data_IF_933814981101
#
_entry.id   IF_933814981101
#
_cell.length_a   1.000
_cell.length_b   1.000
_cell.length_c   1.000
_cell.angle_alpha   90.00
_cell.angle_beta   90.00
_cell.angle_gamma   90.00
#
_symmetry.space_group_name_H-M   'P 1'
#
loop_
_entity.id
_entity.type
_entity.pdbx_description
1 polymer ?
#
# COMPACT_ATOMS: atom_id res chain seq x y z
N UNK A 1 7.70 -15.89 21.96
CA UNK A 1 6.98 -15.42 20.50
C UNK A 1 5.61 -15.24 20.38
N UNK A 2 5.08 -13.92 20.57
CA UNK A 2 4.08 -13.52 20.26
C UNK A 2 3.02 -13.75 18.73
N UNK A 3 2.27 -14.38 18.51
CA UNK A 3 1.69 -14.58 17.01
C UNK A 3 0.81 -13.43 16.72
N UNK A 4 0.86 -12.35 15.55
CA UNK A 4 -0.26 -11.75 15.37
C UNK A 4 -1.22 -12.46 15.03
N UNK A 5 -2.56 -11.51 15.33
CA UNK A 5 -3.81 -11.96 15.35
C UNK A 5 -4.85 -10.46 14.63
N UNK A 6 -5.86 -10.38 14.58
CA UNK A 6 -6.66 -9.58 14.43
C UNK A 6 -6.51 -8.32 15.15
N UNK A 7 -6.06 -8.50 16.56
CA UNK A 7 -6.41 -7.83 17.90
C UNK A 7 -5.11 -6.88 17.67
N UNK A 8 -3.98 -7.63 16.54
CA UNK A 8 -2.42 -6.74 16.78
C UNK A 8 -2.65 -5.66 16.03
N UNK A 9 -1.99 -4.58 16.44
CA UNK A 9 -2.46 -3.17 16.58
C UNK A 9 -1.02 -2.86 15.29
N UNK A 10 -1.68 -2.57 14.66
CA UNK A 10 -1.46 -1.85 13.01
C UNK A 10 -0.47 -0.59 13.17
N UNK A 11 0.95 -0.68 12.80
CA UNK A 11 1.73 0.82 12.82
C UNK A 11 2.51 0.88 11.22
N UNK A 12 2.47 2.26 10.89
CA UNK A 12 3.80 2.45 9.66
C UNK A 12 5.07 2.50 10.25
N UNK A 13 5.93 1.80 9.64
CA UNK A 13 7.36 2.20 10.35
C UNK A 13 8.28 2.46 9.09
N UNK A 14 9.49 2.89 9.39
CA UNK A 14 10.43 3.45 8.21
C UNK A 14 11.11 2.38 7.82
N UNK A 15 11.56 1.52 6.80
CA UNK A 15 12.18 0.87 6.41
C UNK A 15 13.64 1.47 6.76
N UNK A 16 14.38 0.41 7.36
CA UNK A 16 15.89 0.75 7.86
C UNK A 16 16.67 -0.45 7.41
N UNK A 17 18.09 0.06 7.68
CA UNK A 17 19.11 -1.10 7.48
C UNK A 17 18.55 -2.57 8.56
N UNK A 18 17.84 -2.56 9.66
CA UNK A 18 17.99 -3.37 10.64
C UNK A 18 16.61 -4.13 10.17
N UNK A 19 15.97 -3.63 9.18
CA UNK A 19 14.33 -4.33 8.80
C UNK A 19 14.66 -4.60 7.54
N UNK A 20 15.73 -4.00 6.78
CA UNK A 20 15.25 -4.31 5.34
C UNK A 20 15.44 -5.72 4.91
N UNK A 21 16.10 -6.56 5.34
CA UNK A 21 16.04 -8.03 4.75
C UNK A 21 14.68 -8.64 5.25
N UNK A 22 14.20 -8.72 6.26
CA UNK A 22 12.78 -9.02 7.05
C UNK A 22 11.53 -8.24 5.64
N UNK A 23 11.71 -7.11 5.22
CA UNK A 23 10.95 -6.57 4.37
C UNK A 23 11.22 -6.78 3.15
N UNK A 24 12.06 -7.26 2.60
CA UNK A 24 12.20 -8.04 1.43
C UNK A 24 12.05 -9.53 1.36
N UNK A 25 11.98 -10.12 2.15
CA UNK A 25 11.45 -11.52 2.46
C UNK A 25 9.91 -12.10 2.54
N UNK A 26 9.05 -10.65 2.26
CA UNK A 26 7.61 -10.28 2.93
C UNK A 26 6.87 -10.61 0.89
N UNK A 27 6.02 -11.48 0.86
CA UNK A 27 5.53 -12.04 -0.49
C UNK A 27 4.65 -12.19 -0.27
N UNK A 28 3.70 -11.90 -1.55
CA UNK A 28 2.31 -12.34 -1.94
C UNK A 28 2.34 -14.01 -2.37
N UNK A 29 1.31 -14.25 -2.11
CA UNK A 29 0.64 -15.23 -2.91
C UNK A 29 0.84 -15.51 -4.16
N UNK A 30 1.62 -16.99 -4.64
CA UNK A 30 2.05 -16.98 -6.07
C UNK A 30 0.82 -16.34 -7.39
N UNK A 31 -0.66 -16.51 -6.89
CA UNK A 31 -1.19 -16.29 -7.65
C UNK A 31 -1.82 -14.88 -7.78
N UNK A 32 -0.85 -13.94 -6.34
CA UNK A 32 -1.26 -12.61 -6.49
C UNK A 32 0.55 -11.73 -7.45
N UNK A 33 1.29 -12.33 -7.58
CA UNK A 33 2.58 -11.79 -7.71
C UNK A 33 2.64 -10.78 -9.02
N UNK A 34 1.59 -11.05 -10.05
CA UNK A 34 1.32 -10.72 -11.19
C UNK A 34 0.78 -8.84 -10.82
N UNK A 35 -0.10 -9.34 -9.91
CA UNK A 35 -0.80 -7.88 -9.28
C UNK A 35 -0.12 -7.02 -8.77
N UNK A 36 1.23 -7.72 -8.53
CA UNK A 36 1.87 -6.11 -7.27
C UNK A 36 3.53 -6.10 -7.51
N UNK A 37 4.49 -5.71 -7.99
CA UNK A 37 5.97 -5.58 -7.77
C UNK A 37 6.34 -6.26 -6.29
N UNK A 38 7.49 -6.95 -6.64
CA UNK A 38 8.49 -6.64 -5.14
C UNK A 38 8.85 -5.37 -4.29
N UNK A 39 9.08 -6.06 -3.10
CA UNK A 39 9.39 -4.86 -2.32
C UNK A 39 10.64 -4.77 -2.65
N UNK A 40 11.70 -5.23 -3.33
CA UNK A 40 12.91 -4.87 -3.39
C UNK A 40 12.36 -4.02 -5.12
N UNK A 41 11.50 -4.28 -5.89
CA UNK A 41 11.71 -3.65 -6.87
C UNK A 41 11.12 -2.18 -6.74
N UNK A 42 10.43 -1.91 -5.80
CA UNK A 42 9.38 -0.54 -5.52
C UNK A 42 10.87 0.29 -4.92
N UNK A 43 11.41 -0.60 -3.83
CA UNK A 43 12.59 0.22 -3.06
C UNK A 43 12.98 0.92 -4.40
N UNK A 44 13.69 -0.07 -5.04
CA UNK A 44 14.90 0.33 -6.47
C UNK A 44 13.80 1.84 -7.55
N UNK A 45 12.83 1.53 -7.48
CA UNK A 45 11.91 2.55 -7.82
C UNK A 45 12.15 3.81 -7.64
N UNK A 46 11.57 3.29 -5.93
CA UNK A 46 11.76 4.94 -5.27
C UNK A 46 13.26 5.77 -4.83
N UNK A 47 13.89 5.10 -4.97
CA UNK A 47 15.51 5.65 -5.49
C UNK A 47 15.58 6.62 -6.49
N UNK A 48 14.89 6.54 -7.61
CA UNK A 48 14.75 7.24 -8.87
C UNK A 48 13.47 8.38 -8.72
N UNK A 49 12.97 8.42 -8.28
CA UNK A 49 11.40 9.30 -7.78
C UNK A 49 11.65 9.49 -6.64
N UNK A 50 12.63 9.69 -5.67
CA UNK A 50 12.78 10.26 -4.21
C UNK A 50 11.88 11.47 -3.80
N UNK A 51 11.32 12.46 -4.96
CA UNK A 51 10.96 13.63 -4.49
C UNK A 51 9.82 13.24 -4.12
N UNK A 52 8.98 12.48 -4.65
CA UNK A 52 7.55 11.85 -4.89
C UNK A 52 7.25 10.26 -3.94
N UNK A 53 8.29 9.58 -3.80
CA UNK A 53 8.15 7.97 -3.10
C UNK A 53 7.88 8.07 -1.81
N UNK A 54 6.93 7.77 -1.17
CA UNK A 54 7.09 7.67 -0.11
C UNK A 54 6.05 5.95 0.52
N UNK A 55 7.56 5.61 1.55
CA UNK A 55 6.93 4.00 1.87
C UNK A 55 7.40 3.58 3.22
N UNK A 56 6.53 2.58 3.59
CA UNK A 56 6.50 2.63 4.92
C UNK A 56 6.62 0.91 4.96
N UNK A 57 7.10 0.11 5.95
CA UNK A 57 6.57 -1.04 6.50
C UNK A 57 5.46 -1.55 7.32
N UNK A 58 4.80 -2.25 7.57
CA UNK A 58 3.56 -2.21 7.65
C UNK A 58 3.67 -3.34 8.83
N UNK A 59 3.67 -3.09 10.01
CA UNK A 59 3.63 -3.80 11.19
C UNK A 59 2.61 -4.00 11.63
N UNK A 60 2.30 -5.31 12.49
CA UNK A 60 1.57 -5.31 13.48
C UNK A 60 1.82 -5.90 14.48
N UNK A 61 1.55 -5.45 15.74
CA UNK A 61 2.95 -5.33 16.78
C UNK A 61 4.40 -5.22 16.53
N UNK A 62 5.11 -5.82 17.13
CA UNK A 62 6.43 -5.81 16.60
C UNK A 62 6.76 -6.84 15.18
N UNK A 63 6.04 -7.69 14.54
CA UNK A 63 6.25 -8.30 13.61
C UNK A 63 5.77 -7.10 12.25
N UNK A 64 6.41 -7.40 11.33
CA UNK A 64 6.59 -7.00 9.89
C UNK A 64 5.63 -7.87 9.23
N UNK A 65 4.87 -7.37 8.24
CA UNK A 65 3.77 -8.17 7.75
C UNK A 65 2.94 -7.34 6.76
N UNK A 66 3.89 -5.95 6.20
CA UNK A 66 3.22 -5.89 4.84
C UNK A 66 4.36 -4.42 4.12
N UNK A 67 3.96 -3.76 3.43
CA UNK A 67 4.58 -3.25 2.60
C UNK A 67 3.62 -2.29 2.05
N UNK A 68 3.80 -0.57 2.00
CA UNK A 68 2.78 0.16 1.22
C UNK A 68 3.72 1.64 0.30
N UNK A 69 3.46 1.81 -0.54
CA UNK A 69 4.02 3.36 -0.79
C UNK A 69 3.02 3.87 -1.61
N UNK A 70 3.23 5.00 -1.46
CA UNK A 70 2.49 6.31 -1.61
C UNK A 70 3.59 7.26 -2.96
N UNK A 71 2.29 7.82 -3.65
CA UNK A 71 3.73 8.66 -4.83
C UNK A 71 2.94 9.70 -3.95
N UNK A 72 3.71 10.58 -3.15
CA UNK A 72 3.17 11.84 -2.35
C UNK A 72 3.55 13.27 -3.14
N UNK A 73 2.75 13.70 -3.83
CA UNK A 73 3.35 14.45 -4.94
C UNK A 73 2.66 15.51 -4.45
N UNK A 74 3.21 16.60 -3.49
CA UNK A 74 2.55 17.58 -2.98
C UNK A 74 2.49 18.72 -3.98
N UNK A 75 3.37 18.81 -5.13
CA UNK A 75 3.26 19.68 -5.97
C UNK A 75 2.04 19.64 -7.23
N UNK A 76 1.93 18.77 -7.40
CA UNK A 76 0.60 18.57 -8.30
C UNK A 76 -0.46 18.07 -7.35
N UNK A 77 -0.56 18.26 -6.23
CA UNK A 77 -1.61 17.52 -5.22
C UNK A 77 -2.07 16.71 -5.19
N UNK A 78 -1.59 15.28 -6.03
CA UNK A 78 -1.40 14.51 -6.63
C UNK A 78 -1.23 13.21 -5.77
N UNK A 79 -2.18 12.15 -4.95
CA UNK A 79 -1.62 11.79 -3.94
C UNK A 79 -2.26 9.94 -4.80
N UNK A 80 -1.11 9.18 -4.83
CA UNK A 80 -1.63 7.84 -5.54
C UNK A 80 -1.26 6.60 -4.97
N UNK A 81 -1.61 6.05 -4.25
CA UNK A 81 -1.46 5.00 -3.58
C UNK A 81 -0.23 3.55 -4.41
N UNK A 82 0.86 3.57 -4.96
CA UNK A 82 1.77 3.20 -5.94
C UNK A 82 1.85 1.61 -5.52
N UNK A 83 1.56 1.17 -4.31
CA UNK A 83 1.89 -0.35 -3.97
C UNK A 83 1.46 -0.52 -2.39
N UNK A 84 0.93 -1.42 -2.47
CA UNK A 84 0.48 -2.25 -1.31
C UNK A 84 0.30 -3.64 -0.53
N UNK A 85 1.27 -4.09 -0.74
CA UNK A 85 1.07 -5.96 -0.01
C UNK A 85 1.41 -6.22 1.37
N UNK A 86 0.50 -7.59 1.60
CA UNK A 86 0.97 -7.86 2.93
C UNK A 86 1.20 -9.31 2.25
N UNK A 87 1.97 -9.76 3.37
CA UNK A 87 2.57 -11.14 2.92
C UNK A 87 1.53 -11.83 3.08
N UNK A 88 1.69 -12.91 2.68
CA UNK A 88 0.77 -14.22 1.92
C UNK A 88 0.18 -15.16 3.69
N UNK A 89 1.28 -14.93 4.31
CA UNK A 89 1.23 -15.70 6.18
C UNK A 89 -0.09 -14.66 6.76
N UNK A 90 -0.22 -13.77 6.34
CA UNK A 90 -0.77 -12.32 7.27
C UNK A 90 -1.81 -11.74 6.67
N UNK A 91 -2.32 -12.36 5.45
CA UNK A 91 -3.67 -12.12 5.28
C UNK A 91 -4.91 -12.10 5.24
N UNK A 92 -5.98 -11.60 5.49
CA UNK A 92 -6.88 -11.70 5.68
C UNK A 92 -7.28 -11.67 7.65
N UNK A 93 -6.81 -10.84 8.19
CA UNK A 93 -6.59 -10.26 9.49
C UNK A 93 -7.03 -9.15 9.87
N UNK A 94 -7.17 -8.43 8.66
CA UNK A 94 -7.85 -7.16 8.41
C UNK A 94 -6.29 -5.86 8.46
N UNK A 95 -5.01 -6.52 8.51
CA UNK A 95 -3.80 -5.65 7.90
C UNK A 95 -3.78 -4.01 7.13
N UNK A 96 -4.21 -4.78 6.18
CA UNK A 96 -4.09 -3.87 4.86
C UNK A 96 -5.24 -2.43 5.20
N UNK A 97 -6.31 -3.14 5.34
CA UNK A 97 -7.18 -2.23 5.83
C UNK A 97 -6.46 -1.21 7.09
N UNK A 98 -6.67 -1.74 7.96
CA UNK A 98 -5.65 -0.97 9.16
C UNK A 98 -4.95 0.15 8.49
N UNK A 99 -3.73 -0.35 7.63
CA UNK A 99 -2.62 0.03 7.12
C UNK A 99 -3.35 1.02 6.12
N UNK A 100 -4.33 1.30 5.57
CA UNK A 100 -5.27 2.46 4.75
C UNK A 100 -5.16 2.98 5.57
N UNK A 101 -6.01 2.94 6.54
CA UNK A 101 -6.88 3.88 7.50
C UNK A 101 -5.64 4.86 7.88
N UNK A 102 -4.42 4.49 8.80
CA UNK A 102 -3.29 5.17 8.95
C UNK A 102 -2.74 6.16 7.89
N UNK A 103 -2.97 6.01 6.64
CA UNK A 103 -2.70 6.52 5.42
C UNK A 103 -3.41 7.30 4.64
N UNK A 104 -4.81 7.19 4.80
CA UNK A 104 -6.12 8.20 4.58
C UNK A 104 -5.34 9.83 5.73
N UNK A 105 -4.84 9.25 7.21
CA UNK A 105 -4.53 9.82 8.32
C UNK A 105 -3.61 11.02 7.50
N UNK A 106 -2.53 10.56 7.45
CA UNK A 106 -1.46 10.87 6.69
C UNK A 106 -1.53 11.87 5.67
N UNK A 107 -2.36 11.44 4.84
CA UNK A 107 -2.70 12.03 3.22
C UNK A 107 -3.17 13.26 3.53
N UNK A 108 -4.33 12.95 4.56
CA UNK A 108 -4.93 15.07 5.24
C UNK A 108 -4.37 15.46 5.07
N UNK A 109 -2.92 15.42 5.74
CA UNK A 109 -2.51 16.53 6.23
C UNK A 109 -1.40 17.43 5.21
N UNK A 110 -1.48 16.35 3.53
CA UNK A 110 -0.70 16.74 2.50
C UNK A 110 -1.33 18.25 1.90
N UNK A 111 -0.36 19.04 1.28
CA UNK A 111 -0.72 19.70 0.87
C UNK A 111 -2.21 19.88 -0.15
N UNK A 112 -3.36 20.35 -0.43
CA UNK A 112 -4.11 20.27 -1.15
C UNK A 112 -5.22 18.58 -1.40
N UNK A 113 -4.46 18.24 -0.03
CA UNK A 113 -5.29 16.78 -0.58
C UNK A 113 -6.78 16.18 -0.47
N UNK A 114 -7.19 15.93 -1.40
CA UNK A 114 -9.14 16.10 -1.24
C UNK A 114 -9.25 14.49 -1.53
N UNK A 115 -8.21 13.54 -2.29
CA UNK A 115 -8.53 12.38 -2.44
C UNK A 115 -6.96 11.74 -2.21
N UNK A 116 -7.47 10.12 -2.28
CA UNK A 116 -6.56 9.34 -2.66
C UNK A 116 -6.72 8.40 -3.80
N UNK A 117 -5.91 8.40 -4.97
CA UNK A 117 -6.34 7.73 -6.33
C UNK A 117 -5.03 6.09 -5.57
N UNK A 118 -5.78 5.28 -6.76
CA UNK A 118 -5.37 4.08 -6.62
C UNK A 118 -5.71 2.87 -8.12
N UNK A 119 -4.58 2.50 -8.65
CA UNK A 119 -5.04 1.57 -9.64
C UNK A 119 -4.79 0.29 -9.52
N UNK A 120 -6.05 -0.92 -10.29
CA UNK A 120 -5.76 -2.25 -10.13
C UNK A 120 -5.70 -2.61 -11.62
N UNK A 121 -4.97 -3.56 -11.74
CA UNK A 121 -5.30 -4.58 -12.74
C UNK A 121 -6.87 -5.44 -12.86
N UNK A 122 -7.94 -5.27 -13.76
CA UNK A 122 -9.36 -6.11 -13.87
C UNK A 122 -8.49 -7.11 -13.85
N UNK A 123 -9.61 -7.91 -13.35
CA UNK A 123 -9.93 -9.57 -13.67
C UNK A 123 -10.00 -10.46 -12.38
N UNK A 124 -10.06 -11.64 -12.57
CA UNK A 124 -10.51 -12.54 -11.23
C UNK A 124 -8.57 -12.33 -10.59
N UNK A 125 -9.66 -12.51 -9.24
CA UNK A 125 -8.33 -12.03 -8.14
C UNK A 125 -8.30 -10.72 -7.92
N UNK A 126 -8.46 -9.61 -8.38
CA UNK A 126 -8.17 -8.22 -8.61
C UNK A 126 -8.86 -8.03 -6.99
N UNK A 127 -7.82 -6.84 -6.92
CA UNK A 127 -8.52 -6.15 -5.52
C UNK A 127 -9.43 -5.29 -5.40
N UNK A 128 -9.79 -5.14 -6.35
CA UNK A 128 -11.33 -4.08 -6.56
C UNK A 128 -12.35 -4.37 -5.30
N UNK A 129 -12.81 -5.38 -5.09
CA UNK A 129 -13.87 -5.69 -4.21
C UNK A 129 -13.08 -4.92 -3.02
N UNK A 130 -11.48 -4.96 -2.20
CA UNK A 130 -11.23 -4.67 -1.18
C UNK A 130 -11.13 -3.10 -1.42
N UNK A 131 -11.03 -2.53 -2.37
CA UNK A 131 -10.92 -1.01 -2.74
C UNK A 131 -12.33 -0.27 -2.39
N UNK A 132 -13.17 -1.10 -2.79
CA UNK A 132 -14.84 -0.63 -3.32
C UNK A 132 -15.23 -0.69 -1.48
N UNK A 133 -14.82 -1.58 -0.79
CA UNK A 133 -15.54 -1.89 0.45
C UNK A 133 -14.57 -0.44 1.41
N UNK A 134 -13.90 -0.04 0.83
CA UNK A 134 -12.60 1.36 1.55
C UNK A 134 -13.48 2.13 1.30
N UNK A 135 -14.33 2.42 0.11
CA UNK A 135 -15.36 3.34 -0.18
C UNK A 135 -14.45 4.14 -1.30
N UNK A 136 -13.51 3.63 -2.23
CA UNK A 136 -12.56 3.93 -3.56
C UNK A 136 -14.11 3.27 -4.57
N UNK A 137 -14.33 4.62 -5.56
CA UNK A 137 -15.28 4.38 -6.76
C UNK A 137 -14.38 4.79 -7.70
N UNK A 138 -14.42 4.34 -9.17
CA UNK A 138 -14.01 4.22 -10.27
C UNK A 138 -14.10 5.75 -10.68
N UNK A 139 -12.65 6.37 -11.45
CA UNK A 139 -12.79 7.83 -11.89
C UNK A 139 -12.96 7.64 -13.68
N UNK A 140 -12.97 6.56 -13.84
CA UNK A 140 -13.52 6.33 -15.24
C UNK A 140 -12.43 6.99 -16.51
N UNK A 141 -11.31 7.08 -15.57
CA UNK A 141 -9.90 6.74 -16.38
C UNK A 141 -8.90 5.56 -16.00
N UNK A 142 -8.26 5.47 -16.79
CA UNK A 142 -7.11 4.54 -16.73
C UNK A 142 -5.26 4.64 -16.91
N UNK A 143 -5.06 3.91 -16.44
CA UNK A 143 -3.21 4.51 -16.54
C UNK A 143 -2.96 3.26 -17.18
N UNK A 144 -2.37 2.65 -18.65
CA UNK A 144 -2.47 1.70 -19.06
C UNK A 144 -3.38 1.06 -19.13
N UNK A 145 -3.34 -0.68 -18.71
CA UNK A 145 -4.18 -1.50 -18.62
C UNK A 145 -5.26 -1.18 -17.31
N UNK A 146 -4.37 -0.54 -16.12
CA UNK A 146 -5.00 -0.52 -14.87
C UNK A 146 -5.99 0.53 -14.94
N UNK A 147 -6.73 0.38 -14.25
CA UNK A 147 -8.41 1.04 -13.48
C UNK A 147 -7.91 1.71 -12.39
N UNK A 148 -8.36 3.29 -12.65
CA UNK A 148 -8.34 4.33 -11.59
C UNK A 148 -9.39 4.58 -10.78
N UNK A 149 -8.92 4.17 -9.39
CA UNK A 149 -10.04 4.95 -8.53
C UNK A 149 -9.83 5.87 -7.82
N UNK A 150 -11.01 6.67 -6.93
CA UNK A 150 -10.70 7.43 -6.08
C UNK A 150 -11.12 7.15 -4.53
N UNK A 151 -10.86 7.59 -3.92
CA UNK A 151 -11.35 7.75 -2.46
C UNK A 151 -11.54 9.09 -2.14
N UNK A 152 -12.28 10.06 -1.31
CA UNK A 152 -12.30 11.26 -1.01
C UNK A 152 -11.55 11.33 0.54
N UNK A 153 -11.27 12.10 1.04
CA UNK A 153 -10.52 12.00 2.79
C UNK A 153 -11.66 12.91 3.37
#
# INVERSE_FOLDING_TARGET
MSQVSRESKVALREVTKENLRDIFRLEVAPEQSHFVATNEMSIAQAYFDREIAWFRAIYADETPVGFLMLSDDAKEHRYFLWRLMIDTRYQKLGFAKQALEILFDYVRTRPGAKELLVSYFPGEGSPQGFYEKLGFVPTGEMEGDEIIMRREL
#
